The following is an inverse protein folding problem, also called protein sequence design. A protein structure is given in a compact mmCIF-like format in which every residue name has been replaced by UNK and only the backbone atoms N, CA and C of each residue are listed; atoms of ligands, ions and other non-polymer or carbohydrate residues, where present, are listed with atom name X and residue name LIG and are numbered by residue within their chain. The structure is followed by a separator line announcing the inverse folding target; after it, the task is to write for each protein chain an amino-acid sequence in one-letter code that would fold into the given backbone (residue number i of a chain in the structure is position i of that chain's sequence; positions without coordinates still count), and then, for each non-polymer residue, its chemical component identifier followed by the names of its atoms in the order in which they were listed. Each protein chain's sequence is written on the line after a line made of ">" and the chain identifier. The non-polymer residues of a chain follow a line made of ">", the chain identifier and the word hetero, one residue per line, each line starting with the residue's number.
data_IF_085316351999
#
_entry.id   IF_085316351999
#
_cell.length_a   1.000
_cell.length_b   1.000
_cell.length_c   1.000
_cell.angle_alpha   90.00
_cell.angle_beta   90.00
_cell.angle_gamma   90.00
#
_symmetry.space_group_name_H-M   'P 1'
#
loop_
_entity.id
_entity.type
_entity.pdbx_description
1 polymer ?
#
# COMPACT_ATOMS: atom_id res chain seq x y z
N UNK A 1 18.11 30.45 -67.88
CA UNK A 1 18.88 30.22 -66.51
C UNK A 1 17.48 29.37 -65.84
N UNK A 2 17.63 28.31 -65.61
CA UNK A 2 16.38 27.39 -64.93
C UNK A 2 17.38 27.20 -63.21
N UNK A 3 16.66 27.81 -62.62
CA UNK A 3 17.10 27.47 -61.35
C UNK A 3 16.39 26.35 -60.36
N UNK A 4 16.40 25.32 -60.35
CA UNK A 4 15.83 24.34 -59.42
C UNK A 4 16.04 24.46 -58.29
N UNK A 5 15.44 24.91 -57.46
CA UNK A 5 14.64 25.11 -55.66
C UNK A 5 14.65 23.63 -55.32
N UNK A 6 15.33 22.94 -54.87
CA UNK A 6 15.35 21.63 -53.83
C UNK A 6 14.81 21.65 -52.09
N UNK A 7 13.50 21.58 -51.94
CA UNK A 7 12.90 21.54 -50.32
C UNK A 7 13.01 20.01 -49.54
N UNK A 8 13.96 20.06 -48.92
CA UNK A 8 14.93 19.51 -47.81
C UNK A 8 13.82 18.89 -46.79
N UNK A 9 12.93 17.89 -47.03
CA UNK A 9 11.55 17.76 -45.61
C UNK A 9 12.27 17.53 -44.43
N UNK A 10 12.47 18.09 -43.41
CA UNK A 10 12.91 17.71 -42.22
C UNK A 10 11.95 16.65 -41.26
N UNK A 11 11.90 15.76 -41.15
CA UNK A 11 11.40 14.57 -40.45
C UNK A 11 11.36 15.33 -38.92
N UNK A 12 10.35 15.44 -37.74
CA UNK A 12 10.40 15.86 -36.68
C UNK A 12 10.39 14.19 -35.71
N UNK A 13 10.97 14.03 -35.38
CA UNK A 13 11.31 12.43 -34.52
C UNK A 13 10.63 12.82 -32.88
N UNK A 14 9.07 13.18 -32.98
CA UNK A 14 8.31 13.20 -31.87
C UNK A 14 9.06 12.12 -30.55
N UNK A 15 9.99 12.30 -29.83
CA UNK A 15 10.50 11.58 -28.44
C UNK A 15 9.63 11.56 -28.03
N UNK A 16 8.73 10.17 -27.63
CA UNK A 16 8.39 9.92 -26.57
C UNK A 16 8.62 10.23 -25.10
N UNK A 17 9.23 10.83 -24.13
CA UNK A 17 9.76 10.88 -23.18
C UNK A 17 9.00 10.04 -22.32
N UNK A 18 9.37 8.77 -21.79
CA UNK A 18 9.01 8.23 -21.11
C UNK A 18 9.17 8.47 -19.46
N UNK A 19 8.04 8.82 -18.90
CA UNK A 19 7.56 9.71 -17.51
C UNK A 19 8.55 8.14 -16.50
N UNK A 20 9.48 8.53 -16.15
CA UNK A 20 10.35 7.44 -14.62
C UNK A 20 9.07 7.85 -13.93
N UNK A 21 8.21 6.57 -13.57
CA UNK A 21 7.42 6.57 -12.31
C UNK A 21 8.35 6.85 -10.91
N UNK A 22 8.06 7.71 -10.28
CA UNK A 22 8.73 7.97 -8.87
C UNK A 22 8.49 6.78 -7.96
N UNK A 23 9.37 5.77 -7.40
CA UNK A 23 8.93 5.31 -6.17
C UNK A 23 8.19 5.39 -5.56
N UNK A 24 7.41 4.87 -5.19
CA UNK A 24 6.65 4.84 -3.62
C UNK A 24 7.29 5.34 -2.96
N UNK A 25 6.28 5.71 -1.75
CA UNK A 25 7.26 6.52 -0.56
C UNK A 25 5.82 6.89 0.05
N UNK A 26 6.20 6.99 1.80
CA UNK A 26 4.84 7.26 2.83
C UNK A 26 4.45 8.45 2.48
N UNK A 27 5.19 9.92 2.01
CA UNK A 27 4.60 10.54 1.45
C UNK A 27 3.25 10.57 0.43
N UNK A 28 3.69 9.61 -0.52
CA UNK A 28 2.53 8.90 -1.22
C UNK A 28 1.33 8.82 -0.81
N UNK A 29 1.73 8.04 0.15
CA UNK A 29 0.36 7.16 1.15
C UNK A 29 -0.21 8.14 1.98
N UNK A 30 0.80 9.43 2.65
CA UNK A 30 -0.10 10.00 3.34
C UNK A 30 -1.30 10.71 3.21
N UNK A 31 -2.28 11.04 4.68
CA UNK A 31 -3.82 11.25 4.39
C UNK A 31 -4.60 9.79 4.70
N UNK A 32 -5.32 10.07 4.39
CA UNK A 32 -7.16 9.14 4.63
C UNK A 32 -7.37 8.82 3.33
N UNK A 33 -7.73 7.71 3.67
CA UNK A 33 -8.06 5.96 2.90
C UNK A 33 -9.53 5.51 3.27
N UNK A 34 -10.29 5.89 2.65
CA UNK A 34 -11.66 4.81 2.67
C UNK A 34 -12.25 4.08 1.75
N UNK A 35 -12.95 2.94 1.79
CA UNK A 35 -13.15 2.03 0.53
C UNK A 35 -14.03 0.59 0.92
N UNK A 36 -14.05 -0.59 0.28
CA UNK A 36 -15.02 -1.31 0.66
C UNK A 36 -13.78 -2.69 0.31
N UNK A 37 -14.12 -3.85 1.12
CA UNK A 37 -13.59 -4.83 0.64
C UNK A 37 -14.12 -6.37 0.94
N UNK A 38 -12.96 -7.44 1.35
CA UNK A 38 -13.41 -8.41 2.08
C UNK A 38 -12.54 -8.47 3.24
N UNK A 39 -12.59 -9.00 4.61
CA UNK A 39 -12.38 -9.38 5.31
C UNK A 39 -12.47 -10.79 6.04
N UNK A 40 -11.59 -11.78 5.94
CA UNK A 40 -11.73 -13.51 6.24
C UNK A 40 -12.90 -13.77 5.74
N UNK A 41 -13.42 -13.18 4.79
CA UNK A 41 -14.74 -13.64 3.63
C UNK A 41 -15.76 -12.98 3.78
N UNK A 42 -15.90 -11.94 4.56
CA UNK A 42 -17.29 -11.32 4.85
C UNK A 42 -16.89 -9.81 4.30
N UNK A 43 -17.86 -9.36 3.37
CA UNK A 43 -17.93 -7.94 3.05
C UNK A 43 -17.13 -6.75 4.21
N UNK A 44 -16.55 -6.00 4.06
CA UNK A 44 -16.09 -4.95 5.09
C UNK A 44 -15.93 -3.56 4.30
N UNK A 45 -16.21 -2.31 5.20
CA UNK A 45 -16.13 -1.39 4.91
C UNK A 45 -14.41 -1.07 5.77
N UNK A 46 -13.20 -0.28 4.92
CA UNK A 46 -11.98 -0.05 5.52
C UNK A 46 -11.75 1.19 5.49
N UNK A 47 -11.07 1.93 6.93
CA UNK A 47 -10.43 2.86 6.51
C UNK A 47 -8.79 2.71 7.22
N UNK A 48 -7.95 3.40 6.28
CA UNK A 48 -6.85 3.48 6.72
C UNK A 48 -6.19 5.15 6.47
N UNK A 49 -5.42 5.39 8.03
CA UNK A 49 -4.70 6.80 7.95
C UNK A 49 -3.00 6.62 8.20
N UNK A 50 -2.68 7.32 6.62
CA UNK A 50 -1.29 7.19 7.21
C UNK A 50 -0.38 8.77 7.73
N UNK A 51 0.18 9.10 8.28
CA UNK A 51 0.46 10.07 8.99
C UNK A 51 1.99 10.02 9.56
N UNK A 52 2.61 10.97 9.01
CA UNK A 52 4.04 11.44 9.37
C UNK A 52 4.19 11.64 11.09
N UNK A 53 4.96 10.99 11.55
CA UNK A 53 5.69 11.59 13.01
C UNK A 53 7.18 12.50 13.17
N UNK A 54 7.38 13.06 14.00
CA UNK A 54 9.20 13.51 14.15
C UNK A 54 9.51 14.14 12.69
N UNK A 55 8.85 14.69 12.57
CA UNK A 55 9.09 15.40 10.90
C UNK A 55 9.66 14.47 9.58
N UNK A 56 8.50 13.54 9.74
CA UNK A 56 8.99 12.30 8.63
C UNK A 56 9.84 11.72 8.65
N UNK A 57 10.81 11.69 10.05
CA UNK A 57 11.41 10.08 10.61
C UNK A 57 10.71 9.25 10.71
N UNK A 58 9.45 9.17 10.96
CA UNK A 58 8.57 7.99 11.28
C UNK A 58 7.13 8.24 10.69
N UNK A 59 6.37 7.13 10.14
CA UNK A 59 4.77 7.10 10.31
C UNK A 59 3.89 6.32 10.19
N UNK A 60 2.75 6.97 11.35
CA UNK A 60 2.28 5.75 11.49
C UNK A 60 0.81 5.56 10.38
N UNK A 61 0.39 4.60 10.61
CA UNK A 61 -0.55 3.97 9.71
C UNK A 61 -2.01 3.28 11.00
N UNK A 62 -2.69 3.93 10.64
CA UNK A 62 -4.44 3.36 11.78
C UNK A 62 -5.33 3.04 10.79
N UNK A 63 -5.72 1.40 10.98
CA UNK A 63 -6.53 1.05 10.02
C UNK A 63 -7.72 0.47 11.32
N UNK A 64 -8.92 1.07 10.37
CA UNK A 64 -10.20 0.38 10.80
C UNK A 64 -10.96 -0.60 9.87
N UNK A 65 -11.23 -1.53 10.13
CA UNK A 65 -12.03 -2.38 9.60
C UNK A 65 -13.47 -2.74 10.09
N UNK A 66 -14.64 -2.41 9.36
CA UNK A 66 -16.19 -2.94 9.97
C UNK A 66 -16.41 -4.30 8.94
N UNK A 67 -16.55 -5.32 9.28
CA UNK A 67 -17.39 -6.32 8.41
C UNK A 67 -18.67 -7.07 9.92
N UNK A 68 -19.21 -7.89 8.93
CA UNK A 68 -20.02 -8.63 9.48
C UNK A 68 -19.79 -10.22 9.18
N UNK A 69 -19.37 -11.05 10.11
CA UNK A 69 -19.36 -12.29 9.43
C UNK A 69 -20.58 -12.80 9.39
N UNK A 70 -20.63 -14.29 8.48
CA UNK A 70 -21.77 -15.01 7.90
C UNK A 70 -22.59 -15.40 9.32
N UNK A 71 -21.95 -15.16 10.37
CA UNK A 71 -22.53 -16.57 11.72
C UNK A 71 -22.59 -15.34 12.62
N UNK A 72 -22.36 -14.07 11.93
CA UNK A 72 -21.72 -13.52 13.39
C UNK A 72 -22.77 -12.15 13.68
N UNK A 73 -22.13 -11.47 14.65
CA UNK A 73 -23.00 -9.91 14.81
C UNK A 73 -21.90 -8.93 14.19
N UNK A 74 -21.89 -7.52 13.87
CA UNK A 74 -21.49 -6.26 13.70
C UNK A 74 -19.79 -6.47 13.67
N UNK A 75 -18.79 -6.66 13.79
CA UNK A 75 -17.69 -6.22 14.17
C UNK A 75 -16.50 -5.41 13.80
N UNK A 76 -15.65 -5.21 14.64
CA UNK A 76 -14.69 -3.98 14.22
C UNK A 76 -13.33 -4.57 14.53
N UNK A 77 -12.18 -4.55 13.49
CA UNK A 77 -10.78 -4.39 14.04
C UNK A 77 -10.26 -3.66 14.22
N UNK A 78 -9.52 -3.30 14.60
CA UNK A 78 -8.52 -1.69 15.02
C UNK A 78 -7.00 -2.11 14.80
N UNK A 79 -6.32 -1.39 14.28
CA UNK A 79 -4.70 -2.17 14.10
C UNK A 79 -4.24 -0.57 13.97
N UNK A 80 -3.15 -0.41 14.55
CA UNK A 80 -1.83 0.92 14.54
C UNK A 80 -0.52 0.25 14.22
N UNK A 81 0.01 0.77 12.81
CA UNK A 81 1.31 0.37 12.58
C UNK A 81 2.07 2.01 12.64
N UNK A 82 3.43 1.42 13.53
CA UNK A 82 4.63 2.74 13.37
C UNK A 82 5.59 2.08 12.62
N UNK A 83 6.33 3.13 11.83
CA UNK A 83 6.95 2.65 10.85
C UNK A 83 8.38 3.84 10.61
N UNK A 84 9.75 3.03 10.90
CA UNK A 84 10.62 4.13 11.07
C UNK A 84 11.30 4.18 10.03
N UNK A 85 12.03 5.32 9.70
CA UNK A 85 12.25 5.72 8.01
C UNK A 85 13.77 5.99 9.03
N UNK A 86 14.96 5.72 7.74
CA UNK A 86 16.24 6.50 7.46
C UNK A 86 16.61 6.24 6.13
N UNK A 87 16.69 7.74 5.86
CA UNK A 87 16.93 7.93 4.42
C UNK A 87 16.10 7.99 3.91
N UNK A 88 14.58 7.88 4.44
CA UNK A 88 13.04 8.35 3.50
C UNK A 88 12.98 6.75 3.03
N UNK A 89 13.68 5.71 3.72
CA UNK A 89 13.50 4.25 3.57
C UNK A 89 12.91 3.60 4.79
N UNK A 90 11.88 2.95 4.81
CA UNK A 90 11.79 2.10 6.10
C UNK A 90 12.59 1.32 5.99
N UNK A 91 12.84 1.13 8.06
CA UNK A 91 13.92 0.15 8.61
C UNK A 91 13.19 -0.55 9.55
N UNK A 92 12.01 -1.11 9.24
CA UNK A 92 11.59 -1.30 10.92
C UNK A 92 10.35 -1.00 11.61
N UNK A 93 9.51 -1.32 12.42
CA UNK A 93 8.77 -1.03 12.53
C UNK A 93 8.11 -1.75 13.73
N UNK A 94 6.77 -1.21 14.11
CA UNK A 94 5.65 -2.46 15.28
C UNK A 94 4.25 -2.44 14.42
N UNK A 95 3.33 -3.35 15.28
CA UNK A 95 1.65 -3.23 14.91
C UNK A 95 1.40 -3.91 15.99
N UNK A 96 0.56 -3.02 16.51
CA UNK A 96 -0.58 -3.56 17.61
C UNK A 96 -1.91 -3.47 17.01
N UNK A 97 -2.92 -4.45 17.87
CA UNK A 97 -4.52 -4.41 17.37
C UNK A 97 -5.08 -5.23 18.49
N UNK A 98 -6.38 -4.48 17.88
CA UNK A 98 -7.75 -4.67 19.42
C UNK A 98 -8.19 -6.13 20.06
N UNK A 99 -7.49 -6.90 19.32
CA UNK A 99 -7.38 -8.14 20.18
C UNK A 99 -6.02 -8.69 20.58
N UNK A 100 -5.36 -7.14 20.75
CA UNK A 100 -4.30 -7.85 22.02
C UNK A 100 -3.15 -8.22 21.03
N UNK A 101 -2.69 -8.67 19.75
CA UNK A 101 -1.35 -8.73 19.16
C UNK A 101 -0.77 -7.77 19.07
N UNK A 102 0.38 -8.05 19.14
CA UNK A 102 1.66 -7.16 18.55
C UNK A 102 3.10 -7.95 17.88
N UNK A 103 3.26 -7.27 16.67
CA UNK A 103 4.58 -7.84 16.10
C UNK A 103 5.10 -6.64 15.30
N UNK A 104 6.56 -7.21 15.57
CA UNK A 104 7.28 -6.27 14.80
C UNK A 104 7.15 -6.55 13.39
N UNK A 105 7.52 -5.25 12.35
CA UNK A 105 7.52 -5.21 11.37
C UNK A 105 8.25 -5.48 10.27
N UNK A 106 8.45 -6.00 9.15
CA UNK A 106 9.63 -5.55 7.94
C UNK A 106 9.16 -5.10 6.73
N UNK A 107 8.88 -3.30 7.12
CA UNK A 107 8.01 -3.11 5.83
C UNK A 107 9.81 -2.72 4.76
N UNK A 108 9.35 -3.01 3.59
CA UNK A 108 10.34 -2.39 2.14
C UNK A 108 9.31 -1.38 1.25
N UNK A 109 9.60 -1.02 -0.08
CA UNK A 109 8.88 -0.51 -1.12
C UNK A 109 9.65 -2.01 -2.47
N UNK A 110 8.72 -1.68 -2.93
CA UNK A 110 9.00 -3.35 -3.81
C UNK A 110 7.80 -2.72 -4.84
N UNK A 111 7.86 -2.02 -6.57
CA UNK A 111 7.32 -2.24 -7.32
C UNK A 111 5.89 -1.37 -7.07
N UNK A 112 5.66 -0.44 -7.02
CA UNK A 112 4.84 0.85 -6.42
C UNK A 112 3.88 0.51 -5.38
N UNK A 113 4.67 -0.62 -4.44
CA UNK A 113 3.79 -0.84 -3.05
C UNK A 113 4.96 -0.94 -1.91
N UNK A 114 3.95 -0.38 -0.75
CA UNK A 114 4.32 -0.95 0.30
C UNK A 114 4.61 -2.80 0.82
N UNK A 115 5.40 -3.04 1.14
CA UNK A 115 5.14 -4.76 1.20
C UNK A 115 5.68 -4.48 3.09
N UNK A 116 4.64 -5.35 3.48
CA UNK A 116 5.32 -5.29 5.28
C UNK A 116 5.03 -6.60 5.60
N UNK A 117 6.19 -6.97 6.20
CA UNK A 117 5.86 -8.11 6.38
C UNK A 117 5.83 -8.52 7.98
N UNK A 118 5.14 -9.28 8.51
CA UNK A 118 4.99 -9.49 10.21
C UNK A 118 4.70 -10.47 10.41
N UNK A 119 4.50 -10.75 12.19
CA UNK A 119 4.39 -12.10 12.54
C UNK A 119 5.56 -12.77 13.41
N UNK A 120 5.87 -14.14 14.03
CA UNK A 120 6.90 -14.77 14.92
C UNK A 120 7.59 -15.35 13.97
N UNK A 121 7.97 -16.12 14.80
CA UNK A 121 8.59 -17.38 14.44
C UNK A 121 8.43 -18.47 14.06
N UNK A 122 6.90 -18.51 14.37
CA UNK A 122 6.03 -19.90 13.64
C UNK A 122 5.32 -19.06 13.36
N UNK A 123 4.55 -17.94 12.38
CA UNK A 123 3.87 -17.62 12.29
C UNK A 123 3.88 -16.37 11.07
N UNK A 124 3.89 -16.28 9.85
CA UNK A 124 4.62 -15.11 9.00
C UNK A 124 2.83 -14.60 8.51
N UNK A 125 3.03 -13.18 8.28
CA UNK A 125 1.88 -12.90 7.58
C UNK A 125 2.60 -11.33 7.07
N UNK A 126 1.93 -10.96 5.87
CA UNK A 126 2.50 -10.06 4.76
C UNK A 126 0.71 -8.86 4.79
N UNK A 127 1.41 -7.88 4.42
CA UNK A 127 0.87 -6.66 4.17
C UNK A 127 0.94 -5.90 2.60
N UNK A 128 0.17 -5.73 1.70
CA UNK A 128 0.39 -4.89 0.68
C UNK A 128 -0.24 -3.60 0.73
N UNK A 129 0.15 -2.21 0.55
CA UNK A 129 -0.16 -1.32 -0.03
C UNK A 129 0.33 -0.87 -1.24
N UNK A 130 -0.60 -0.97 -2.20
CA UNK A 130 -0.08 -0.74 -3.76
C UNK A 130 -1.00 0.36 -4.05
N UNK A 131 0.07 1.77 -4.58
CA UNK A 131 -1.29 2.39 -5.57
C UNK A 131 -1.33 2.35 -6.85
N UNK A 132 -2.10 2.27 -7.12
CA UNK A 132 -2.96 1.72 -8.40
C UNK A 132 -2.48 3.24 -8.88
N UNK A 133 -2.62 3.20 -10.53
CA UNK A 133 -2.15 3.86 -11.68
C UNK A 133 -3.14 5.08 -11.64
N UNK A 134 -4.87 4.62 -11.12
CA UNK A 134 -5.59 5.62 -11.34
C UNK A 134 -5.74 6.32 -9.59
N UNK A 135 -4.78 6.11 -8.86
CA UNK A 135 -4.24 6.71 -7.44
C UNK A 135 -5.46 6.27 -6.68
N UNK A 136 -6.25 5.25 -6.79
CA UNK A 136 -6.79 4.02 -5.17
C UNK A 136 -5.57 3.36 -5.07
N UNK A 137 -6.18 3.28 -3.76
CA UNK A 137 -5.29 2.31 -2.74
C UNK A 137 -5.41 1.09 -2.58
N UNK A 138 -4.84 -0.11 -3.16
CA UNK A 138 -5.19 -1.98 -2.77
C UNK A 138 -4.52 -2.02 -2.12
N UNK A 139 -5.11 -2.73 -0.30
CA UNK A 139 -4.69 -3.26 0.23
C UNK A 139 -4.75 -4.91 0.04
N UNK A 140 -4.25 -5.58 0.10
CA UNK A 140 -4.17 -6.92 0.74
C UNK A 140 -3.39 -7.47 1.89
N UNK A 141 -4.09 -8.26 2.43
CA UNK A 141 -3.01 -8.81 3.66
C UNK A 141 -3.37 -10.64 3.46
N UNK A 142 -2.23 -11.01 3.54
CA UNK A 142 -1.78 -12.72 3.72
C UNK A 142 -1.11 -13.21 4.83
N UNK A 143 -1.39 -14.44 4.94
CA UNK A 143 -1.08 -15.40 5.96
C UNK A 143 -0.34 -16.30 5.39
N UNK A 144 0.70 -17.03 6.03
CA UNK A 144 1.51 -18.15 5.37
C UNK A 144 0.84 -19.29 6.02
N UNK A 145 0.12 -19.98 5.32
CA UNK A 145 -0.18 -21.73 5.31
C UNK A 145 0.81 -22.87 5.89
N UNK A 146 0.14 -23.71 6.60
CA UNK A 146 1.47 -25.46 6.82
C UNK A 146 1.28 -25.14 5.15
N UNK A 147 3.29 -25.57 4.64
CA UNK A 147 3.69 -25.71 3.94
C UNK A 147 4.25 -24.31 2.96
N UNK A 148 3.67 -23.61 3.90
CA UNK A 148 4.64 -21.61 2.83
C UNK A 148 4.18 -21.31 1.83
N UNK A 149 2.81 -21.93 2.03
CA UNK A 149 1.64 -21.10 0.70
C UNK A 149 1.46 -19.84 1.20
N UNK A 150 1.48 -18.91 0.61
CA UNK A 150 0.63 -17.76 1.01
C UNK A 150 -1.00 -17.33 0.84
N UNK A 151 -1.78 -17.11 1.66
CA UNK A 151 -3.11 -17.26 1.40
C UNK A 151 -3.59 -15.85 1.95
N UNK A 152 -4.09 -15.09 1.16
CA UNK A 152 -5.14 -13.90 0.80
C UNK A 152 -6.21 -14.31 2.10
N UNK A 153 -6.48 -13.34 2.99
CA UNK A 153 -7.72 -13.47 4.54
C UNK A 153 -8.38 -12.08 4.25
N UNK A 154 -7.76 -10.87 3.43
CA UNK A 154 -8.22 -9.66 3.16
C UNK A 154 -7.82 -8.72 2.19
N UNK A 155 -9.06 -8.29 1.45
CA UNK A 155 -8.82 -7.64 0.22
C UNK A 155 -9.26 -6.02 0.00
N UNK A 156 -9.27 -4.67 0.27
CA UNK A 156 -9.54 -3.42 -0.18
C UNK A 156 -9.32 -2.84 -1.50
N UNK A 157 -10.18 -2.26 -1.77
CA UNK A 157 -10.27 -0.77 -2.85
C UNK A 157 -10.37 0.15 -2.22
N UNK A 158 -9.51 0.90 -2.07
CA UNK A 158 -9.44 2.04 -1.13
C UNK A 158 -9.26 3.28 -1.81
N UNK A 159 -10.06 4.86 -1.56
CA UNK A 159 -9.69 5.93 -2.40
C UNK A 159 -9.60 7.05 -1.56
N UNK A 160 -8.80 8.06 -1.70
CA UNK A 160 -8.25 9.18 -1.27
C UNK A 160 -9.93 9.69 -0.73
N UNK A 161 -9.91 9.97 0.76
CA UNK A 161 -10.78 10.76 1.54
C UNK A 161 -10.06 12.44 1.32
N UNK A 162 -11.03 12.94 1.20
CA UNK A 162 -10.86 14.63 0.63
C UNK A 162 -11.37 14.97 2.21
#
# INVERSE_FOLDING_TARGET
>A
MRLFAALASIALTIGCATAMAQPLSFSALEGQWRGQGTFRGAPSEVTATFAPMFEGAAYTLDIDVRFTPANGQPTRFQGKGGYALRNGAPVGGSWIDNFGNGYAISPRFEDNALIVDWGTATFHGRSEYRLEADGDLRVEDFVQGQGGQWQSFALAELRRAH
#
